data_IF_583911665678
#
_entry.id   IF_583911665678
#
_cell.length_a   1.000
_cell.length_b   1.000
_cell.length_c   1.000
_cell.angle_alpha   90.00
_cell.angle_beta   90.00
_cell.angle_gamma   90.00
#
_symmetry.space_group_name_H-M   'P 1'
#
loop_
_entity.id
_entity.type
_entity.pdbx_description
1 polymer ?
#
# COMPACT_ATOMS: atom_id res chain seq x y z
N UNK A 1 12.13 -2.19 9.03
CA UNK A 1 11.30 -2.49 9.98
C UNK A 1 12.05 -3.93 10.35
N UNK A 2 11.68 -5.12 9.77
CA UNK A 2 12.62 -6.52 10.36
C UNK A 2 13.70 -6.55 10.66
N UNK A 3 15.02 -5.73 9.96
CA UNK A 3 16.09 -5.57 10.17
C UNK A 3 16.07 -4.93 11.38
N UNK A 4 15.55 -3.67 11.28
CA UNK A 4 15.86 -3.03 12.78
C UNK A 4 15.20 -3.36 14.22
N UNK A 5 14.22 -4.47 14.31
CA UNK A 5 13.65 -5.10 14.97
C UNK A 5 14.82 -6.12 15.28
N UNK A 6 15.05 -6.99 14.32
CA UNK A 6 16.02 -7.87 14.90
C UNK A 6 17.29 -7.45 15.53
N UNK A 7 17.37 -6.12 15.24
CA UNK A 7 18.58 -5.65 15.92
C UNK A 7 19.85 -5.91 14.54
N UNK A 8 19.83 -6.20 13.04
CA UNK A 8 20.46 -6.06 11.98
C UNK A 8 21.18 -4.63 12.06
N UNK A 9 20.63 -3.63 11.87
CA UNK A 9 20.84 -2.37 11.85
C UNK A 9 20.20 -1.53 13.60
N UNK A 10 20.93 -0.56 13.23
CA UNK A 10 20.19 0.71 14.26
C UNK A 10 19.61 1.85 13.93
N UNK A 11 19.69 1.94 12.21
CA UNK A 11 19.06 3.07 11.51
C UNK A 11 18.71 2.15 9.91
N UNK A 12 18.13 2.51 9.33
CA UNK A 12 17.75 2.21 7.72
C UNK A 12 16.99 3.38 7.27
N UNK A 13 17.49 3.41 6.05
CA UNK A 13 16.74 4.37 5.04
C UNK A 13 16.34 3.83 3.85
N UNK A 14 15.12 3.68 3.97
CA UNK A 14 13.72 2.79 2.90
C UNK A 14 12.86 4.07 2.08
N UNK A 15 12.36 3.54 1.21
CA UNK A 15 11.57 4.15 0.37
C UNK A 15 11.52 3.82 -1.42
N UNK A 16 11.36 4.29 -2.53
CA UNK A 16 11.14 3.86 -3.27
C UNK A 16 11.43 5.19 -4.77
N UNK A 17 11.86 4.29 -5.74
CA UNK A 17 11.81 5.84 -6.90
C UNK A 17 11.15 5.05 -8.18
N UNK A 18 10.50 6.09 -8.72
CA UNK A 18 10.15 5.48 -10.25
C UNK A 18 9.86 6.54 -11.33
N UNK A 19 10.76 6.20 -12.56
CA UNK A 19 11.19 7.43 -13.52
C UNK A 19 10.89 6.12 -14.71
N UNK A 20 10.23 7.39 -15.80
CA UNK A 20 9.47 6.77 -16.99
C UNK A 20 10.79 7.00 -17.79
N UNK A 21 11.36 6.73 -18.23
CA UNK A 21 12.55 6.72 -19.15
C UNK A 21 12.51 6.26 -20.73
N UNK A 22 11.69 5.29 -20.82
CA UNK A 22 10.96 5.16 -22.05
C UNK A 22 9.86 4.73 -22.56
N UNK A 23 8.92 5.35 -23.69
CA UNK A 23 7.67 5.33 -24.14
C UNK A 23 7.23 3.71 -24.10
N UNK A 24 8.21 2.63 -24.37
CA UNK A 24 7.88 0.92 -24.47
C UNK A 24 7.45 0.61 -23.43
N UNK A 25 7.41 1.18 -21.65
CA UNK A 25 6.18 0.72 -20.63
C UNK A 25 4.95 0.69 -20.85
N UNK A 26 5.03 2.14 -21.53
CA UNK A 26 3.51 2.29 -21.50
C UNK A 26 2.67 1.98 -22.28
N UNK A 27 3.31 1.71 -23.97
CA UNK A 27 2.90 1.12 -24.86
C UNK A 27 2.56 -0.44 -24.55
N UNK A 28 3.40 -1.08 -23.50
CA UNK A 28 3.09 -2.50 -23.29
C UNK A 28 1.86 -2.15 -22.14
N UNK A 29 2.04 -1.88 -21.53
CA UNK A 29 0.55 -1.37 -20.20
C UNK A 29 -0.85 -0.95 -21.21
N UNK A 30 -0.60 -0.24 -22.21
CA UNK A 30 -1.40 -0.11 -22.81
C UNK A 30 -2.32 -1.41 -23.57
N UNK A 31 -1.24 -1.89 -24.15
CA UNK A 31 -1.75 -2.99 -25.23
C UNK A 31 -2.12 -4.63 -23.73
N UNK A 32 -1.98 -4.33 -22.43
CA UNK A 32 -2.61 -4.97 -21.41
C UNK A 32 -3.81 -4.21 -21.17
N UNK A 33 -3.85 -3.21 -21.56
CA UNK A 33 -5.34 -2.35 -20.94
C UNK A 33 -5.17 -1.81 -19.35
N UNK A 34 -4.26 -1.58 -18.93
CA UNK A 34 -3.72 -1.33 -17.84
C UNK A 34 -3.50 0.11 -17.28
N UNK A 35 -4.12 0.79 -18.52
CA UNK A 35 -3.57 2.37 -18.76
C UNK A 35 -5.10 3.37 -18.44
N UNK A 36 -5.69 3.93 -18.14
CA UNK A 36 -6.47 5.15 -18.25
C UNK A 36 -6.73 5.62 -19.35
N UNK A 37 -7.70 5.89 -20.34
CA UNK A 37 -7.67 6.60 -21.60
C UNK A 37 -7.37 7.92 -21.73
N UNK A 38 -8.02 8.05 -20.26
CA UNK A 38 -8.32 9.41 -19.90
C UNK A 38 -7.19 9.84 -18.81
N UNK A 39 -5.75 9.47 -18.48
CA UNK A 39 -5.11 9.50 -18.10
C UNK A 39 -5.20 10.07 -16.28
N UNK A 40 -6.08 9.35 -15.67
CA UNK A 40 -6.82 9.97 -14.20
C UNK A 40 -6.50 8.13 -13.81
N UNK A 41 -6.14 8.12 -12.27
CA UNK A 41 -6.89 7.25 -11.52
C UNK A 41 -7.60 7.73 -10.70
N UNK A 42 -9.31 7.53 -11.49
CA UNK A 42 -10.26 7.69 -10.93
C UNK A 42 -11.09 6.55 -9.55
N UNK A 43 -10.21 6.61 -8.52
CA UNK A 43 -10.40 5.70 -7.75
C UNK A 43 -11.24 6.26 -6.72
N UNK A 44 -12.40 4.83 -7.03
CA UNK A 44 -13.79 4.47 -6.00
C UNK A 44 -14.79 5.20 -6.81
N UNK A 45 -14.26 5.71 -8.17
CA UNK A 45 -15.43 6.30 -8.93
C UNK A 45 -16.00 5.32 -10.13
N UNK A 46 -17.72 5.61 -10.23
CA UNK A 46 -18.48 4.93 -11.15
C UNK A 46 -17.86 4.70 -12.16
N UNK A 47 -17.32 5.56 -12.92
CA UNK A 47 -16.04 6.18 -14.47
C UNK A 47 -14.76 5.48 -14.48
N UNK A 48 -14.76 4.66 -12.92
CA UNK A 48 -13.25 4.17 -12.81
C UNK A 48 -12.73 3.43 -14.23
N UNK A 49 -11.61 3.69 -15.03
CA UNK A 49 -11.52 3.47 -16.47
C UNK A 49 -9.92 2.97 -16.33
N UNK A 50 -9.30 2.69 -15.19
CA UNK A 50 -7.91 1.97 -14.95
C UNK A 50 -6.95 3.04 -14.55
N UNK A 51 -5.50 2.78 -14.14
CA UNK A 51 -4.64 3.88 -13.66
C UNK A 51 -3.86 4.75 -14.65
N UNK A 52 -3.47 6.06 -14.08
CA UNK A 52 -2.39 6.52 -14.48
C UNK A 52 -1.23 6.75 -14.67
N UNK A 53 -0.09 6.44 -14.82
CA UNK A 53 1.71 6.45 -14.26
C UNK A 53 1.94 7.43 -13.78
N UNK A 54 2.61 7.59 -13.10
CA UNK A 54 3.73 9.08 -12.41
C UNK A 54 4.78 8.78 -11.97
N UNK A 55 5.53 9.59 -12.21
CA UNK A 55 6.88 9.36 -11.92
C UNK A 55 7.22 9.78 -10.00
N UNK A 56 8.08 9.70 -9.65
CA UNK A 56 8.07 9.94 -8.02
C UNK A 56 9.48 9.24 -6.90
N UNK A 57 9.97 9.94 -6.35
CA UNK A 57 10.89 9.69 -5.31
C UNK A 57 10.90 9.53 -4.11
N UNK A 58 10.75 8.95 -2.97
CA UNK A 58 10.57 9.53 -1.45
C UNK A 58 11.61 8.18 -0.64
N UNK A 59 11.85 9.14 0.46
CA UNK A 59 13.11 8.24 1.28
C UNK A 59 12.48 8.80 2.90
N UNK A 60 12.78 8.05 3.31
CA UNK A 60 12.39 7.77 4.78
C UNK A 60 13.61 7.38 5.81
N UNK A 61 14.04 7.80 6.99
CA UNK A 61 14.82 7.32 7.73
C UNK A 61 14.20 6.57 9.31
N UNK A 62 14.70 5.21 9.44
CA UNK A 62 13.31 4.43 10.21
C UNK A 62 14.52 4.10 11.37
N UNK A 63 14.39 4.29 12.46
CA UNK A 63 14.78 4.08 13.56
C UNK A 63 14.11 3.29 14.26
N UNK A 64 14.17 2.48 15.72
CA UNK A 64 13.80 1.83 17.02
C UNK A 64 13.03 3.01 17.78
N UNK A 65 12.00 3.23 17.79
CA UNK A 65 11.41 3.74 18.69
C UNK A 65 11.91 4.53 19.93
N UNK A 66 12.57 3.60 20.70
CA UNK A 66 13.36 3.76 22.09
C UNK A 66 14.61 4.72 21.89
N UNK A 67 15.10 4.09 20.67
CA UNK A 67 16.51 4.74 20.02
C UNK A 67 16.38 6.13 19.93
N UNK A 68 15.20 6.25 18.91
CA UNK A 68 14.52 7.91 19.00
C UNK A 68 14.45 8.77 19.79
N UNK A 69 14.15 7.80 20.51
CA UNK A 69 12.85 9.13 21.98
C UNK A 69 14.80 9.23 22.87
N UNK A 70 15.53 8.61 23.01
CA UNK A 70 17.02 8.62 23.73
C UNK A 70 17.68 9.59 23.04
N UNK A 71 17.93 9.57 22.07
CA UNK A 71 18.22 10.87 21.13
C UNK A 71 18.04 12.16 21.07
N UNK A 72 16.71 12.14 21.06
CA UNK A 72 16.06 13.38 20.88
C UNK A 72 15.48 13.97 19.85
N UNK A 73 15.53 12.91 18.48
CA UNK A 73 15.08 12.72 17.42
C UNK A 73 13.60 13.13 16.84
N UNK A 74 13.43 14.45 16.09
CA UNK A 74 12.17 14.42 15.56
C UNK A 74 11.13 13.16 15.13
N UNK A 75 10.21 13.13 15.71
CA UNK A 75 9.40 11.75 15.03
C UNK A 75 8.12 12.12 14.18
N UNK A 76 8.00 11.63 12.98
CA UNK A 76 7.14 12.33 12.34
C UNK A 76 6.30 11.03 12.37
N UNK A 77 6.09 10.26 12.74
CA UNK A 77 5.42 8.68 12.94
C UNK A 77 6.05 8.21 13.53
N UNK A 78 4.77 6.64 13.40
CA UNK A 78 5.59 5.88 14.37
C UNK A 78 4.88 4.32 13.53
N UNK A 79 5.79 3.30 13.15
CA UNK A 79 4.90 2.38 12.09
C UNK A 79 4.19 1.14 13.24
N UNK A 80 3.35 1.16 13.72
CA UNK A 80 3.15 0.17 14.43
C UNK A 80 3.43 -1.63 13.56
N UNK A 81 3.20 -1.31 12.85
CA UNK A 81 3.33 -2.89 12.15
C UNK A 81 3.49 -3.00 10.50
N UNK A 82 4.15 -3.83 10.18
CA UNK A 82 3.93 -4.24 8.16
C UNK A 82 3.88 -5.67 8.07
N UNK A 83 2.90 -5.97 7.61
CA UNK A 83 2.69 -6.93 6.67
C UNK A 83 2.68 -7.30 5.10
N UNK A 84 3.33 -8.40 4.92
CA UNK A 84 3.08 -8.69 3.39
C UNK A 84 2.60 -9.81 3.17
N UNK A 85 2.22 -10.68 1.96
CA UNK A 85 1.68 -11.61 1.54
C UNK A 85 1.74 -11.58 0.19
N UNK A 86 0.81 -12.62 -0.96
CA UNK A 86 0.91 -12.61 -2.01
C UNK A 86 -0.60 -13.11 -2.85
N UNK A 87 -0.84 -12.95 -3.37
CA UNK A 87 -2.27 -13.29 -4.50
C UNK A 87 -1.96 -14.56 -4.70
N UNK A 88 -1.42 -15.66 -4.64
CA UNK A 88 -1.03 -17.08 -5.58
C UNK A 88 -2.43 -17.84 -5.82
N UNK A 89 -3.45 -17.52 -5.07
CA UNK A 89 -4.82 -18.64 -5.39
C UNK A 89 -5.75 -17.58 -6.93
N UNK A 90 -5.38 -16.43 -7.35
CA UNK A 90 -5.82 -15.87 -7.89
C UNK A 90 -6.14 -16.46 -9.48
N UNK A 91 -7.52 -15.88 -9.91
CA UNK A 91 -7.78 -16.66 -11.04
C UNK A 91 -6.62 -15.95 -12.43
N UNK A 92 -5.74 -15.01 -12.11
CA UNK A 92 -4.82 -14.99 -13.03
C UNK A 92 -3.84 -14.10 -12.46
N UNK A 93 -2.69 -14.11 -13.19
CA UNK A 93 -1.50 -13.51 -12.39
C UNK A 93 -1.93 -12.15 -12.15
N UNK A 94 -2.23 -11.14 -13.04
CA UNK A 94 -2.63 -10.01 -12.47
C UNK A 94 -3.96 -9.31 -11.99
N UNK A 95 -4.66 -10.10 -11.61
CA UNK A 95 -5.44 -10.45 -10.83
C UNK A 95 -5.70 -10.04 -9.28
N UNK A 96 -6.81 -9.65 -8.62
CA UNK A 96 -6.71 -9.80 -7.35
C UNK A 96 -7.17 -10.87 -6.89
N UNK A 97 -6.51 -10.64 -5.51
CA UNK A 97 -7.40 -12.64 -4.15
C UNK A 97 -8.05 -11.36 -2.83
N UNK A 98 -9.22 -11.77 -3.18
CA UNK A 98 -9.51 -10.96 -1.73
C UNK A 98 -9.57 -11.92 -0.50
N UNK A 99 -8.96 -13.18 -0.08
CA UNK A 99 -8.70 -13.83 0.84
C UNK A 99 -7.30 -12.99 1.25
N UNK A 100 -6.66 -13.44 0.20
CA UNK A 100 -4.96 -13.04 0.56
C UNK A 100 -5.00 -11.44 1.64
N UNK A 101 -6.58 -10.29 1.24
CA UNK A 101 -6.40 -9.21 1.52
C UNK A 101 -6.66 -8.82 2.58
N UNK A 102 -7.99 -10.16 3.01
CA UNK A 102 -8.56 -9.82 4.13
C UNK A 102 -7.54 -10.64 5.51
N UNK A 103 -6.78 -11.54 4.62
CA UNK A 103 -6.08 -12.45 5.81
C UNK A 103 -4.62 -11.42 5.89
N UNK A 104 -4.45 -10.47 4.95
CA UNK A 104 -3.03 -9.24 5.14
C UNK A 104 -3.88 -8.46 6.25
N UNK A 105 -4.63 -8.02 6.67
CA UNK A 105 -5.31 -7.10 7.18
C UNK A 105 -5.68 -7.47 8.61
N UNK A 106 -6.06 -8.62 8.60
CA UNK A 106 -6.28 -9.39 9.87
C UNK A 106 -4.94 -9.19 10.21
N UNK A 107 -3.92 -10.01 9.75
CA UNK A 107 -2.51 -10.01 10.67
C UNK A 107 -1.98 -8.82 11.05
N UNK A 108 -2.01 -7.77 10.04
CA UNK A 108 -1.76 -6.19 10.69
C UNK A 108 -2.36 -5.67 11.78
N UNK A 109 -3.70 -5.80 12.24
CA UNK A 109 -4.44 -5.15 13.12
C UNK A 109 -4.08 -6.29 14.04
N UNK A 110 -4.10 -7.73 14.30
CA UNK A 110 -3.43 -8.54 15.17
C UNK A 110 -1.54 -8.11 15.92
N UNK A 111 -1.34 -7.94 14.37
CA UNK A 111 0.68 -7.74 14.84
C UNK A 111 0.77 -6.31 15.37
N UNK A 112 0.15 -5.37 15.18
CA UNK A 112 0.31 -3.53 15.36
C UNK A 112 -0.70 -3.72 16.82
N UNK A 113 -1.58 -4.70 17.09
CA UNK A 113 -2.36 -4.05 18.71
C UNK A 113 -3.42 -3.64 18.10
N UNK A 114 -3.69 -2.56 17.42
CA UNK A 114 -4.44 -1.48 17.08
C UNK A 114 -5.61 -1.76 16.88
N UNK A 115 -6.92 -1.43 17.64
CA UNK A 115 -7.79 -1.59 17.44
C UNK A 115 -8.53 -0.93 16.19
N UNK A 116 -9.23 -1.47 14.84
CA UNK A 116 -9.92 -0.95 14.12
C UNK A 116 -10.97 0.18 14.16
N UNK A 117 -11.66 -0.12 14.63
CA UNK A 117 -12.61 1.18 15.62
C UNK A 117 -11.66 2.55 15.47
N UNK A 118 -10.39 2.71 15.76
CA UNK A 118 -9.27 3.81 15.98
C UNK A 118 -8.29 4.40 14.56
N UNK A 119 -8.92 3.57 13.68
CA UNK A 119 -8.73 3.66 12.46
C UNK A 119 -9.18 5.18 11.63
N UNK A 120 -8.65 6.01 12.14
CA UNK A 120 -9.28 7.04 11.26
C UNK A 120 -9.31 7.54 9.67
N UNK A 121 -8.02 7.21 9.28
CA UNK A 121 -8.15 7.28 7.54
C UNK A 121 -7.01 6.22 7.20
N UNK A 122 -7.52 4.82 5.96
CA UNK A 122 -7.24 4.38 5.42
C UNK A 122 -6.38 5.10 3.96
N UNK A 123 -5.50 4.95 3.60
CA UNK A 123 -4.84 5.40 2.11
C UNK A 123 -4.83 3.80 1.73
N UNK A 124 -5.96 3.94 0.68
CA UNK A 124 -5.67 3.01 -0.07
C UNK A 124 -5.15 2.45 -1.71
N UNK A 125 -5.22 1.71 -2.25
CA UNK A 125 -4.11 1.22 -3.39
C UNK A 125 -5.02 1.92 -4.40
N UNK A 126 -6.05 1.80 -4.39
CA UNK A 126 -7.48 3.32 -5.34
C UNK A 126 -6.70 3.18 -6.59
N UNK A 127 -6.27 2.10 -7.45
CA UNK A 127 -5.96 2.22 -8.91
C UNK A 127 -6.89 2.54 -10.28
N UNK A 128 -7.98 2.93 -9.57
CA UNK A 128 -9.13 3.30 -10.58
C UNK A 128 -10.12 2.20 -11.24
N UNK A 129 -9.39 1.06 -10.47
CA UNK A 129 -10.21 -0.26 -12.01
C UNK A 129 -11.64 -0.40 -10.86
N UNK A 130 -12.54 -0.62 -11.71
CA UNK A 130 -13.79 -0.85 -10.67
C UNK A 130 -13.64 -2.37 -10.11
N UNK A 131 -13.63 -2.57 -10.68
CA UNK A 131 -13.09 -4.48 -9.76
C UNK A 131 -12.20 -3.95 -8.95
N UNK A 132 -11.14 -3.88 -8.92
CA UNK A 132 -10.04 -3.97 -7.76
C UNK A 132 -10.32 -2.60 -6.72
N UNK A 133 -10.95 -1.64 -7.30
CA UNK A 133 -11.51 -0.28 -6.01
C UNK A 133 -12.81 -1.04 -5.53
N UNK A 134 -13.54 -2.01 -6.05
CA UNK A 134 -14.79 -2.29 -5.49
C UNK A 134 -14.33 -3.53 -4.14
N UNK A 135 -13.43 -4.18 -4.64
CA UNK A 135 -12.92 -5.58 -3.85
C UNK A 135 -11.90 -4.92 -2.44
N UNK A 136 -10.99 -3.33 -2.77
CA UNK A 136 -10.59 -3.02 -1.51
C UNK A 136 -11.63 -2.48 -0.73
N UNK A 137 -13.12 -1.75 -1.39
CA UNK A 137 -13.78 -1.36 -0.30
C UNK A 137 -14.32 -2.43 0.82
N UNK A 138 -14.35 -3.72 0.34
CA UNK A 138 -14.91 -4.54 0.89
C UNK A 138 -14.43 -5.13 1.83
N UNK A 139 -13.29 -4.48 1.89
CA UNK A 139 -11.66 -5.53 2.83
C UNK A 139 -11.59 -4.37 3.89
N UNK A 140 -11.86 -3.29 3.71
CA UNK A 140 -11.47 -2.04 4.70
C UNK A 140 -12.35 -2.31 5.33
N UNK A 141 -12.36 -2.46 6.81
CA UNK A 141 -12.73 -1.91 8.30
C UNK A 141 -13.59 -1.76 8.42
N UNK A 142 -14.49 -1.89 8.06
CA UNK A 142 -15.94 -0.93 8.28
C UNK A 142 -15.99 -0.63 9.99
N UNK A 143 -15.30 0.55 10.30
CA UNK A 143 -16.08 1.09 11.34
C UNK A 143 -17.95 1.36 11.36
N UNK A 144 -18.34 -0.06 11.71
CA UNK A 144 -19.25 0.03 12.23
C UNK A 144 -20.39 0.45 13.56
N UNK A 145 -20.33 2.35 13.76
CA UNK A 145 -20.81 3.20 14.14
C UNK A 145 -22.44 2.15 14.38
N UNK A 146 -22.17 1.32 15.32
CA UNK A 146 -23.61 0.88 15.63
C UNK A 146 -23.92 1.33 16.92
#
# INVERSE_FOLDING_TARGET
CCADQNGDCNAAIAGGVNVMLSPDMFIGLDHGHFLSPTSQCKSFDASADSYSQSEGCSLFVLKRLSDTVAENDNILGVICSIDINQSGLAHSITHLHIPSQVALMNRLFKNSGVNASRVSVVEAHGTGTQAGDFSELQRLPVATHA
#
